data_IF_155316444991
#
_entry.id   IF_155316444991
#
_cell.length_a   1.000
_cell.length_b   1.000
_cell.length_c   1.000
_cell.angle_alpha   90.00
_cell.angle_beta   90.00
_cell.angle_gamma   90.00
#
_symmetry.space_group_name_H-M   'P 1'
#
loop_
_entity.id
_entity.type
_entity.pdbx_description
1 polymer ?
#
# COMPACT_ATOMS: atom_id res chain seq x y z
N UNK A 1 24.31 29.85 -11.30
CA UNK A 1 22.80 28.78 -11.32
C UNK A 1 23.27 28.57 -9.55
N UNK A 2 21.91 28.46 -8.41
CA UNK A 2 22.44 28.42 -7.29
C UNK A 2 22.65 27.20 -6.68
N UNK A 3 22.45 25.75 -8.06
CA UNK A 3 22.43 24.62 -7.19
C UNK A 3 23.42 24.00 -9.08
N UNK A 4 24.60 22.80 -8.50
CA UNK A 4 25.34 22.37 -9.19
C UNK A 4 24.78 21.21 -9.88
N UNK A 5 24.71 20.73 -11.22
CA UNK A 5 24.11 19.95 -12.07
C UNK A 5 24.23 18.67 -11.76
N UNK A 6 24.89 18.30 -10.73
CA UNK A 6 24.92 16.77 -10.58
C UNK A 6 23.83 16.63 -9.00
N UNK A 7 23.75 17.94 -8.69
CA UNK A 7 22.30 18.08 -7.55
C UNK A 7 21.47 17.93 -8.16
N UNK A 8 20.81 18.67 -9.07
CA UNK A 8 19.68 18.45 -9.74
C UNK A 8 18.94 17.08 -10.48
N UNK A 9 20.21 16.43 -11.16
CA UNK A 9 20.27 15.01 -11.18
C UNK A 9 19.68 14.14 -10.50
N UNK A 10 20.42 14.12 -9.27
CA UNK A 10 19.96 13.16 -8.03
C UNK A 10 18.79 13.60 -7.32
N UNK A 11 17.98 14.73 -7.56
CA UNK A 11 16.92 15.40 -7.21
C UNK A 11 15.99 14.66 -8.47
N UNK A 12 16.06 14.84 -9.71
CA UNK A 12 15.36 14.18 -10.16
C UNK A 12 15.53 12.72 -10.79
N UNK A 13 16.33 12.21 -10.30
CA UNK A 13 16.10 10.20 -9.88
C UNK A 13 15.19 10.16 -8.55
N UNK A 14 15.51 10.60 -7.60
CA UNK A 14 14.45 10.42 -6.64
C UNK A 14 13.06 10.47 -6.80
N UNK A 15 12.83 12.07 -7.51
CA UNK A 15 11.52 12.03 -8.02
C UNK A 15 10.98 11.26 -9.05
N UNK A 16 11.46 10.63 -9.97
CA UNK A 16 11.47 9.52 -10.67
C UNK A 16 11.25 8.29 -10.20
N UNK A 17 12.00 7.91 -8.98
CA UNK A 17 11.63 6.81 -8.08
C UNK A 17 10.54 6.76 -7.20
N UNK A 18 10.29 7.98 -6.82
CA UNK A 18 8.73 8.07 -6.24
C UNK A 18 7.89 7.76 -7.59
N UNK A 19 7.67 8.50 -8.54
CA UNK A 19 6.64 8.44 -9.70
C UNK A 19 6.89 7.08 -10.33
N UNK A 20 8.15 6.37 -10.14
CA UNK A 20 7.86 4.79 -10.66
C UNK A 20 7.53 3.77 -9.17
N UNK A 21 7.31 4.27 -8.13
CA UNK A 21 6.20 3.68 -6.74
C UNK A 21 5.14 3.50 -7.03
N UNK A 22 4.13 2.74 -7.48
CA UNK A 22 3.26 2.61 -7.58
C UNK A 22 2.33 2.85 -6.37
N UNK A 23 1.86 3.78 -6.87
CA UNK A 23 1.04 5.06 -5.73
C UNK A 23 -0.16 4.19 -6.27
N UNK A 24 -1.02 3.59 -5.19
CA UNK A 24 -2.67 3.19 -5.02
C UNK A 24 -2.95 4.32 -4.55
N UNK A 25 -4.07 4.55 -5.57
CA UNK A 25 -4.94 5.98 -5.12
C UNK A 25 -6.25 5.29 -4.87
N UNK A 26 -6.68 4.41 -5.54
CA UNK A 26 -7.82 3.43 -5.29
C UNK A 26 -7.77 1.65 -4.84
N UNK A 27 -8.55 1.22 -4.42
CA UNK A 27 -8.53 -0.48 -3.96
C UNK A 27 -8.20 -0.85 -5.53
N UNK A 28 -8.84 -0.94 -6.34
CA UNK A 28 -8.58 -1.55 -7.50
C UNK A 28 -7.06 -1.63 -7.78
N UNK A 29 -5.75 -0.62 -7.45
CA UNK A 29 -4.59 -0.31 -7.37
C UNK A 29 -3.73 -1.07 -6.35
N UNK A 30 -4.41 -2.18 -5.80
CA UNK A 30 -3.49 -2.67 -5.20
C UNK A 30 -3.22 -3.88 -5.80
N UNK A 31 -1.67 -4.60 -5.33
CA UNK A 31 -1.18 -5.77 -5.99
C UNK A 31 -1.35 -7.23 -5.23
N UNK A 32 -3.10 -7.19 -5.08
CA UNK A 32 -3.40 -7.97 -4.13
C UNK A 32 -5.24 -7.84 -4.57
N UNK A 33 -5.80 -9.00 -4.64
CA UNK A 33 -7.03 -9.21 -4.79
C UNK A 33 -8.05 -9.44 -3.52
N UNK A 34 -9.20 -9.23 -3.61
CA UNK A 34 -10.46 -9.81 -2.88
C UNK A 34 -10.28 -10.85 -2.42
N UNK A 35 -9.89 -11.88 -3.76
CA UNK A 35 -9.62 -13.49 -3.70
C UNK A 35 -8.53 -13.92 -3.06
N UNK A 36 -7.34 -13.49 -3.06
CA UNK A 36 -6.21 -13.71 -2.20
C UNK A 36 -6.66 -13.76 -0.51
N UNK A 37 -7.16 -12.53 -0.41
CA UNK A 37 -7.76 -12.42 1.23
C UNK A 37 -8.75 -13.34 1.70
N UNK A 38 -9.43 -13.87 0.65
CA UNK A 38 -10.62 -14.94 0.84
C UNK A 38 -9.77 -16.16 1.16
N UNK A 39 -8.92 -16.57 0.28
CA UNK A 39 -8.18 -17.76 0.07
C UNK A 39 -6.95 -17.84 2.07
N UNK A 40 -7.44 -16.69 2.63
CA UNK A 40 -6.66 -16.70 4.03
C UNK A 40 -8.09 -17.14 4.80
N UNK A 41 -9.47 -17.63 4.43
CA UNK A 41 -10.25 -18.21 5.27
C UNK A 41 -11.35 -16.89 5.43
N UNK A 42 -11.09 -15.62 5.15
CA UNK A 42 -12.04 -14.54 5.04
C UNK A 42 -13.19 -14.63 4.61
N UNK A 43 -14.69 -15.01 5.12
CA UNK A 43 -15.59 -15.24 4.54
C UNK A 43 -15.74 -14.43 3.42
N UNK A 44 -16.19 -14.48 1.93
CA UNK A 44 -17.12 -13.40 1.10
C UNK A 44 -18.23 -12.25 2.23
N UNK A 45 -17.80 -10.87 1.55
CA UNK A 45 -18.38 -10.15 2.34
C UNK A 45 -17.96 -8.65 2.60
N UNK A 46 -18.69 -7.65 3.66
CA UNK A 46 -17.88 -6.47 4.00
C UNK A 46 -16.77 -6.50 4.11
N UNK A 47 -16.43 -7.60 5.32
CA UNK A 47 -14.90 -7.59 5.56
C UNK A 47 -13.66 -7.62 4.72
N UNK A 48 -14.14 -8.13 3.39
CA UNK A 48 -12.93 -7.96 2.36
C UNK A 48 -12.76 -6.61 1.72
N UNK A 49 -13.67 -5.64 2.10
CA UNK A 49 -13.52 -4.76 1.67
C UNK A 49 -13.02 -4.23 2.65
N UNK A 50 -13.34 -3.84 3.61
CA UNK A 50 -12.38 -3.48 4.99
C UNK A 50 -11.17 -3.15 4.97
N UNK A 51 -11.37 -4.91 4.85
CA UNK A 51 -9.89 -5.28 4.51
C UNK A 51 -8.65 -4.36 3.35
N UNK A 52 -9.60 -4.57 2.42
CA UNK A 52 -8.87 -3.94 0.60
C UNK A 52 -8.63 -1.75 1.38
N UNK A 53 -9.61 -1.78 2.60
CA UNK A 53 -9.06 -0.47 2.52
C UNK A 53 -8.23 -0.02 3.39
N UNK A 54 -7.78 -0.92 4.44
CA UNK A 54 -7.32 -0.95 5.52
C UNK A 54 -6.15 -0.57 4.71
N UNK A 55 -5.80 -1.58 3.65
CA UNK A 55 -4.06 -1.96 2.94
C UNK A 55 -4.32 -0.85 1.71
N UNK A 56 -5.13 -0.04 1.40
CA UNK A 56 -5.36 1.24 0.84
C UNK A 56 -4.70 2.32 1.65
N UNK A 57 -4.79 2.54 2.70
CA UNK A 57 -4.70 3.65 3.35
C UNK A 57 -3.18 3.11 3.99
N UNK A 58 -2.44 1.88 4.50
CA UNK A 58 -1.04 1.69 4.50
C UNK A 58 -0.06 2.03 3.14
N UNK A 59 -0.89 1.35 2.32
CA UNK A 59 0.07 1.76 0.46
C UNK A 59 0.16 3.64 0.50
N UNK A 60 -0.89 4.47 1.28
CA UNK A 60 -0.88 5.41 0.81
C UNK A 60 0.31 6.54 1.60
N UNK A 61 0.46 5.66 2.72
CA UNK A 61 1.50 5.98 3.63
C UNK A 61 2.86 5.74 3.20
N UNK A 62 2.84 4.27 2.96
CA UNK A 62 3.89 3.86 2.59
C UNK A 62 3.98 2.88 0.91
N UNK A 63 3.96 3.83 0.34
CA UNK A 63 4.04 3.20 -1.73
C UNK A 63 4.78 1.91 -1.70
N UNK A 64 5.89 2.12 -1.04
CA UNK A 64 6.61 0.39 -1.30
C UNK A 64 6.16 -0.84 -1.05
N UNK A 65 4.80 -0.52 -0.21
CA UNK A 65 4.43 -1.73 0.38
C UNK A 65 3.37 -2.03 -0.68
N UNK A 66 3.30 -1.41 -1.53
CA UNK A 66 2.09 -2.15 -2.78
C UNK A 66 2.61 -3.04 -3.47
N UNK A 67 3.04 -4.17 -2.83
CA UNK A 67 3.67 -5.67 -3.49
C UNK A 67 2.49 -6.49 -3.04
N UNK A 68 2.22 -7.42 -3.59
CA UNK A 68 1.25 -8.46 -3.60
C UNK A 68 1.90 -9.05 -1.79
N UNK A 69 3.16 -10.12 -1.95
CA UNK A 69 3.91 -10.12 -0.80
C UNK A 69 3.76 -9.03 0.72
N UNK A 70 4.07 -8.41 0.08
CA UNK A 70 3.63 -6.94 1.18
C UNK A 70 2.41 -7.37 1.79
N UNK A 71 1.35 -6.71 1.01
CA UNK A 71 -0.08 -6.78 1.23
C UNK A 71 -0.52 -8.89 1.84
N UNK A 72 -0.14 -9.17 1.51
CA UNK A 72 -0.24 -10.43 2.27
C UNK A 72 0.06 -10.14 3.49
N UNK A 73 1.26 -10.18 3.64
CA UNK A 73 1.55 -10.19 5.09
C UNK A 73 0.93 -9.13 6.06
N UNK A 74 1.07 -7.95 5.47
CA UNK A 74 -0.19 -7.00 6.22
C UNK A 74 -1.41 -7.43 7.08
N UNK A 75 -2.03 -8.16 5.48
CA UNK A 75 -3.65 -8.57 5.56
C UNK A 75 -3.11 -10.20 6.82
N UNK A 76 -2.34 -10.65 6.86
CA UNK A 76 -2.24 -11.72 7.96
C UNK A 76 -2.10 -11.10 8.98
N UNK A 77 -1.31 -10.12 9.69
CA UNK A 77 -1.21 -9.18 10.63
C UNK A 77 -2.30 -8.56 11.06
N UNK A 78 -3.60 -7.94 10.30
CA UNK A 78 -4.57 -7.38 10.41
C UNK A 78 -5.30 -8.60 11.31
N UNK A 79 -5.22 -9.75 10.32
CA UNK A 79 -6.43 -11.00 10.92
C UNK A 79 -5.86 -11.26 12.03
N UNK A 80 -4.76 -11.13 12.44
CA UNK A 80 -3.73 -12.01 13.74
C UNK A 80 -4.12 -10.67 14.42
N UNK A 81 -4.53 -9.61 15.01
CA UNK A 81 -4.69 -8.36 15.78
C UNK A 81 -3.27 -7.89 16.44
N UNK A 82 -2.73 -7.96 15.71
CA UNK A 82 -1.25 -7.44 15.62
C UNK A 82 -1.07 -5.50 15.31
N UNK A 83 -2.36 -5.32 14.79
CA UNK A 83 -2.23 -3.47 14.34
C UNK A 83 -2.84 -2.80 15.36
N UNK A 84 -2.03 -1.86 15.91
CA UNK A 84 -2.68 -0.98 16.95
C UNK A 84 -2.99 0.28 15.74
N UNK A 85 -4.30 0.35 16.19
CA UNK A 85 -5.58 1.69 15.31
C UNK A 85 -5.02 2.20 14.04
N UNK A 86 -5.34 2.22 12.86
CA UNK A 86 -5.71 2.66 11.24
C UNK A 86 -6.85 3.33 11.58
N UNK A 87 -6.78 4.84 11.94
CA UNK A 87 -7.66 5.98 12.42
C UNK A 87 -8.28 5.55 10.61
N UNK A 88 -9.71 5.07 11.02
CA UNK A 88 -10.56 5.42 9.25
C UNK A 88 -10.31 6.91 8.82
N UNK A 89 -10.00 7.25 7.64
CA UNK A 89 -10.33 8.48 7.07
C UNK A 89 -11.96 8.41 6.59
N UNK A 90 -12.44 9.50 7.46
CA UNK A 90 -13.45 9.79 7.24
C UNK A 90 -13.74 11.21 6.35
#
# INVERSE_FOLDING_TARGET
SSFKPEEIEKLQERISAVREQDMALKVSDLRISGEDIMKLGVKKGPEVGNILEYLLAVVIEEPILNSHESLLRETKDYLAGKIKEVIPLR
#
